data_IF_238903108067
#
_entry.id   IF_238903108067
#
_cell.length_a   1.000
_cell.length_b   1.000
_cell.length_c   1.000
_cell.angle_alpha   90.00
_cell.angle_beta   90.00
_cell.angle_gamma   90.00
#
_symmetry.space_group_name_H-M   'P 1'
#
loop_
_entity.id
_entity.type
_entity.pdbx_description
1 polymer ?
#
# COMPACT_ATOMS: atom_id res chain seq x y z
N UNK A 1 35.83 27.54 28.72
CA UNK A 1 35.16 27.28 27.77
C UNK A 1 33.67 26.92 27.83
N UNK A 2 32.58 27.65 27.21
CA UNK A 2 31.32 27.48 27.54
C UNK A 2 30.78 26.71 26.59
N UNK A 3 29.29 26.53 26.51
CA UNK A 3 28.21 25.88 25.42
C UNK A 3 28.79 26.36 24.15
N UNK A 4 29.32 27.61 23.97
CA UNK A 4 29.16 28.14 22.57
C UNK A 4 30.56 28.10 21.91
N UNK A 5 31.73 28.08 22.65
CA UNK A 5 33.29 27.42 22.31
C UNK A 5 32.78 26.15 21.71
N UNK A 6 32.33 25.16 23.05
CA UNK A 6 32.07 23.65 22.42
C UNK A 6 31.18 23.82 20.61
N UNK A 7 29.81 24.44 20.95
CA UNK A 7 29.55 24.23 19.17
C UNK A 7 30.08 24.86 18.11
N UNK A 8 31.35 25.80 18.36
CA UNK A 8 32.10 26.62 17.42
C UNK A 8 33.14 25.27 16.94
N UNK A 9 33.58 24.24 17.85
CA UNK A 9 34.28 23.48 17.66
C UNK A 9 33.43 22.17 16.79
N UNK A 10 32.49 21.95 16.74
CA UNK A 10 31.21 21.16 16.67
C UNK A 10 31.54 21.69 15.01
N UNK A 11 30.90 22.63 14.84
CA UNK A 11 30.56 23.48 13.17
C UNK A 11 31.75 23.69 12.38
N UNK A 12 33.10 23.37 13.07
CA UNK A 12 34.45 23.39 12.21
C UNK A 12 34.73 21.89 11.80
N UNK A 13 34.34 20.96 12.98
CA UNK A 13 34.17 19.29 12.51
C UNK A 13 33.55 19.36 11.78
N UNK A 14 32.21 20.03 11.62
CA UNK A 14 31.24 19.07 10.42
C UNK A 14 31.69 19.70 9.36
N UNK A 15 32.26 21.28 8.76
CA UNK A 15 32.90 21.37 7.74
C UNK A 15 34.08 20.72 7.40
N UNK A 16 34.52 19.78 7.88
CA UNK A 16 35.79 18.97 7.66
C UNK A 16 35.03 17.73 7.33
N UNK A 17 34.18 17.33 7.49
CA UNK A 17 33.48 16.02 7.74
C UNK A 17 32.39 16.32 6.33
N UNK A 18 31.90 17.47 6.32
CA UNK A 18 31.18 17.46 4.22
C UNK A 18 32.09 17.55 3.50
N UNK A 19 33.90 18.47 3.39
CA UNK A 19 34.63 18.11 2.74
C UNK A 19 35.19 16.97 2.51
N UNK A 20 35.24 16.10 3.34
CA UNK A 20 35.96 14.85 3.39
C UNK A 20 34.80 14.12 2.69
N UNK A 21 33.69 14.28 3.35
CA UNK A 21 32.49 13.41 2.56
C UNK A 21 32.02 13.56 0.93
N UNK A 22 32.00 14.76 0.41
CA UNK A 22 32.41 15.25 -0.87
C UNK A 22 33.49 14.62 -1.22
N UNK A 23 34.75 15.14 -1.02
CA UNK A 23 36.08 14.27 -1.80
C UNK A 23 35.37 12.60 -1.72
N UNK A 24 35.28 11.63 -0.99
CA UNK A 24 34.73 10.59 -0.85
C UNK A 24 33.54 10.06 -2.11
N UNK A 25 32.52 10.78 -2.09
CA UNK A 25 31.63 10.64 -2.77
C UNK A 25 31.97 11.08 -4.68
N UNK A 26 32.85 11.99 -4.73
CA UNK A 26 33.54 12.28 -5.85
C UNK A 26 34.34 10.71 -6.18
N UNK A 27 35.49 10.28 -5.12
CA UNK A 27 36.12 9.08 -5.57
C UNK A 27 35.09 7.71 -5.81
N UNK A 28 33.78 7.97 -5.06
CA UNK A 28 32.57 6.76 -6.01
C UNK A 28 32.50 6.69 -7.34
N UNK A 29 32.17 8.16 -7.23
CA UNK A 29 32.38 8.24 -9.12
C UNK A 29 33.07 7.89 -9.72
N UNK A 30 34.24 8.04 -9.26
CA UNK A 30 35.55 7.56 -10.47
C UNK A 30 35.53 5.74 -10.53
N UNK A 31 35.14 5.45 -9.19
CA UNK A 31 34.89 3.84 -9.13
C UNK A 31 33.98 3.52 -9.67
N UNK A 32 32.99 4.11 -9.92
CA UNK A 32 31.56 3.73 -11.06
C UNK A 32 31.89 3.76 -12.44
N UNK A 33 32.89 4.79 -12.80
CA UNK A 33 33.09 4.66 -14.34
C UNK A 33 34.19 3.69 -14.41
N UNK A 34 34.90 3.09 -13.44
CA UNK A 34 35.91 1.84 -13.59
C UNK A 34 35.40 1.00 -13.63
N UNK A 35 34.40 0.52 -12.95
CA UNK A 35 33.04 -0.60 -12.63
C UNK A 35 32.51 -0.78 -13.84
N UNK A 36 31.90 0.00 -14.57
CA UNK A 36 31.37 0.25 -15.83
C UNK A 36 31.93 -0.28 -17.02
N UNK A 37 33.11 0.62 -17.00
CA UNK A 37 34.50 0.17 -18.21
C UNK A 37 34.44 -1.39 -18.02
N UNK A 38 34.23 -2.16 -16.76
CA UNK A 38 35.05 -3.19 -16.74
C UNK A 38 33.87 -4.36 -16.42
N UNK A 39 32.89 -3.86 -16.88
CA UNK A 39 31.83 -5.17 -16.02
C UNK A 39 31.52 -5.78 -14.83
N UNK A 40 32.05 -4.72 -13.74
CA UNK A 40 31.95 -5.34 -12.35
C UNK A 40 30.54 -5.08 -11.91
N UNK A 41 29.65 -5.49 -11.22
CA UNK A 41 28.28 -5.09 -10.12
C UNK A 41 29.00 -3.77 -9.24
N UNK A 42 28.19 -2.88 -8.65
CA UNK A 42 28.62 -1.92 -7.72
C UNK A 42 28.80 -2.97 -6.63
N UNK A 43 28.12 -3.16 -6.49
CA UNK A 43 27.74 -4.06 -4.91
C UNK A 43 29.06 -4.49 -4.64
N UNK A 44 30.37 -4.51 -3.99
CA UNK A 44 31.29 -5.36 -3.14
C UNK A 44 31.56 -6.16 -2.32
N UNK A 45 30.14 -6.92 -1.72
CA UNK A 45 29.97 -7.30 -0.51
C UNK A 45 31.64 -7.64 0.28
N UNK A 46 32.38 -8.80 -0.52
CA UNK A 46 33.46 -8.77 0.75
C UNK A 46 34.48 -7.66 0.83
N UNK A 47 34.67 -6.77 -0.06
CA UNK A 47 35.16 -5.40 -0.05
C UNK A 47 34.79 -4.61 1.14
N UNK A 48 33.41 -4.39 1.01
CA UNK A 48 32.46 -4.00 2.42
C UNK A 48 32.87 -4.52 3.19
N UNK A 49 32.76 -5.54 3.90
CA UNK A 49 33.10 -6.60 5.14
C UNK A 49 34.68 -6.41 5.24
N UNK A 50 35.60 -6.44 4.31
CA UNK A 50 36.84 -6.10 4.91
C UNK A 50 37.52 -4.91 5.34
N UNK A 51 36.13 -3.67 4.83
CA UNK A 51 36.86 -2.50 4.67
C UNK A 51 35.88 -2.12 6.69
N UNK A 52 35.24 -2.94 6.50
CA UNK A 52 34.02 -2.51 8.06
C UNK A 52 35.06 -2.81 8.99
N UNK A 53 36.19 -4.63 8.54
CA UNK A 53 36.91 -4.68 9.97
C UNK A 53 37.89 -3.92 10.14
N UNK A 54 38.46 -3.18 9.13
CA UNK A 54 39.59 -2.56 9.48
C UNK A 54 39.20 -1.23 9.78
N UNK A 55 37.92 -0.68 9.54
CA UNK A 55 37.43 0.70 10.71
C UNK A 55 37.33 0.26 11.88
N UNK A 56 36.94 -1.27 12.34
CA UNK A 56 36.69 -1.12 13.71
C UNK A 56 37.40 -1.75 14.48
N UNK A 57 38.68 -1.75 13.68
CA UNK A 57 40.12 -2.52 14.27
C UNK A 57 40.83 -0.43 14.41
N UNK A 58 40.29 0.19 13.98
CA UNK A 58 41.00 1.28 14.39
C UNK A 58 40.43 2.81 15.16
N UNK A 59 38.79 1.89 15.38
CA UNK A 59 37.71 2.32 16.32
C UNK A 59 38.09 2.44 17.56
N UNK A 60 37.84 3.11 18.35
CA UNK A 60 37.59 3.15 19.94
C UNK A 60 36.99 2.55 20.29
N UNK A 61 36.92 1.06 21.50
CA UNK A 61 35.89 0.08 21.75
C UNK A 61 34.63 1.12 22.22
N UNK A 62 34.64 2.22 22.61
CA UNK A 62 33.12 2.34 22.84
C UNK A 62 32.14 3.77 21.77
N UNK A 63 33.11 3.42 20.79
CA UNK A 63 32.41 4.69 19.41
C UNK A 63 32.20 3.37 18.41
N UNK A 64 32.61 1.99 19.09
CA UNK A 64 32.43 0.82 17.43
C UNK A 64 31.09 0.56 16.55
N UNK A 65 29.73 0.66 17.76
CA UNK A 65 28.41 0.57 17.38
C UNK A 65 28.21 1.90 16.30
N UNK A 66 28.76 3.20 16.58
CA UNK A 66 28.19 4.50 15.64
C UNK A 66 28.84 4.80 15.39
N UNK A 67 30.33 4.56 14.76
CA UNK A 67 31.18 4.05 13.93
C UNK A 67 30.54 2.98 12.60
N UNK A 68 30.24 1.87 13.12
CA UNK A 68 29.74 0.60 12.45
C UNK A 68 28.15 1.70 11.73
N UNK A 69 27.23 1.59 12.39
CA UNK A 69 26.04 2.31 11.77
C UNK A 69 26.67 3.37 11.06
N UNK A 70 27.14 4.28 11.26
CA UNK A 70 27.87 5.60 9.88
C UNK A 70 28.49 4.93 8.87
N UNK A 71 29.27 4.04 8.90
CA UNK A 71 29.77 3.52 8.07
C UNK A 71 29.04 2.52 6.88
N UNK A 72 27.98 2.27 7.46
CA UNK A 72 26.74 1.13 6.94
C UNK A 72 26.10 2.50 6.15
N UNK A 73 25.88 3.34 6.59
CA UNK A 73 24.81 4.40 5.54
C UNK A 73 26.07 5.20 4.80
N UNK A 74 27.25 5.33 4.87
CA UNK A 74 28.09 5.72 4.11
C UNK A 74 28.54 4.97 2.61
N UNK A 75 28.56 3.72 2.82
CA UNK A 75 28.16 2.79 1.98
C UNK A 75 27.19 2.47 1.10
N UNK A 76 25.70 2.46 1.88
CA UNK A 76 24.85 2.77 1.07
C UNK A 76 24.92 3.84 0.24
N UNK A 77 24.65 5.35 0.17
CA UNK A 77 24.96 6.83 0.04
C UNK A 77 26.09 6.31 -1.46
N UNK A 78 27.25 5.78 -1.03
CA UNK A 78 28.01 5.66 -2.10
C UNK A 78 27.78 4.44 -3.07
N UNK A 79 26.98 3.41 -2.75
CA UNK A 79 26.55 2.65 -4.06
C UNK A 79 24.97 3.18 -4.95
N UNK A 80 24.25 4.27 -3.82
CA UNK A 80 23.27 5.21 -4.41
C UNK A 80 24.10 6.13 -5.31
N UNK A 81 24.93 6.94 -4.92
CA UNK A 81 25.73 7.59 -6.16
C UNK A 81 26.50 6.98 -7.30
N UNK A 82 26.86 5.88 -7.14
CA UNK A 82 27.68 5.37 -8.15
C UNK A 82 25.88 4.40 -8.97
N UNK A 83 25.32 4.12 -8.75
CA UNK A 83 24.12 3.44 -9.70
C UNK A 83 23.42 4.93 -10.42
N UNK A 84 23.13 6.05 -9.57
CA UNK A 84 22.65 7.26 -10.10
C UNK A 84 23.62 7.81 -11.08
N UNK A 85 24.98 7.61 -10.92
CA UNK A 85 26.12 8.23 -12.02
C UNK A 85 26.37 7.33 -13.39
N UNK A 86 25.93 5.93 -13.01
CA UNK A 86 25.79 4.59 -14.20
C UNK A 86 24.41 5.07 -14.82
N UNK A 87 23.42 5.92 -14.41
CA UNK A 87 22.45 5.90 -15.06
C UNK A 87 21.27 4.52 -14.85
N UNK A 88 19.81 4.69 -14.73
CA UNK A 88 19.21 3.79 -14.28
C UNK A 88 18.84 2.88 -14.46
N UNK A 89 19.68 1.55 -14.11
CA UNK A 89 19.54 0.02 -15.22
C UNK A 89 18.19 -0.70 -15.00
N UNK A 90 18.18 -1.06 -15.94
CA UNK A 90 17.06 -2.38 -15.97
C UNK A 90 15.55 -1.67 -17.19
N UNK A 91 14.98 -2.48 -17.02
CA UNK A 91 14.19 -2.10 -18.50
C UNK A 91 13.00 -1.28 -17.19
N UNK A 92 12.75 -1.62 -16.14
CA UNK A 92 11.48 -1.07 -15.77
C UNK A 92 11.41 0.34 -15.66
N UNK A 93 12.50 1.53 -15.72
CA UNK A 93 12.27 2.64 -15.72
C UNK A 93 11.59 3.11 -17.04
N UNK A 94 12.56 2.42 -18.51
CA UNK A 94 11.85 2.30 -19.45
C UNK A 94 10.39 1.94 -19.84
N UNK A 95 9.74 1.03 -19.25
CA UNK A 95 8.26 0.68 -19.10
C UNK A 95 7.60 1.60 -18.56
N UNK A 96 7.83 2.14 -17.63
CA UNK A 96 7.13 3.05 -16.70
C UNK A 96 7.44 4.94 -17.43
N UNK A 97 8.48 5.21 -18.12
CA UNK A 97 8.26 6.16 -18.88
C UNK A 97 7.14 6.03 -20.05
N UNK A 98 7.37 4.52 -20.67
CA UNK A 98 6.58 4.16 -22.25
C UNK A 98 4.58 4.15 -21.57
N UNK A 99 4.25 3.61 -20.25
CA UNK A 99 3.21 3.28 -19.64
C UNK A 99 2.94 4.92 -19.77
N UNK A 100 3.45 6.18 -18.86
CA UNK A 100 3.11 7.21 -18.66
C UNK A 100 2.59 8.11 -20.37
N UNK A 101 3.68 8.04 -21.16
CA UNK A 101 3.31 8.07 -22.73
C UNK A 101 2.41 7.76 -23.40
N UNK A 102 2.06 6.37 -23.28
CA UNK A 102 0.70 5.78 -23.78
C UNK A 102 -0.27 5.91 -23.10
N UNK A 103 -0.63 6.21 -21.17
CA UNK A 103 -1.45 6.19 -21.19
C UNK A 103 -2.45 7.70 -21.45
N UNK A 104 -3.92 7.79 -21.85
CA UNK A 104 -4.70 9.16 -21.64
C UNK A 104 -3.98 9.86 -20.78
N UNK A 105 -4.45 10.78 -20.86
CA UNK A 105 -4.65 11.83 -19.75
C UNK A 105 -5.79 12.14 -18.37
N UNK A 106 -6.73 11.41 -19.08
CA UNK A 106 -7.66 11.16 -18.08
C UNK A 106 -8.09 9.69 -17.99
N UNK A 107 -8.38 9.67 -16.46
CA UNK A 107 -8.98 8.44 -16.78
C UNK A 107 -10.43 7.90 -17.05
N UNK A 108 -10.88 6.93 -17.40
CA UNK A 108 -12.20 6.61 -17.99
C UNK A 108 -13.04 7.15 -17.12
N UNK A 109 -14.09 7.43 -17.41
CA UNK A 109 -15.27 7.71 -17.06
C UNK A 109 -16.76 7.03 -16.89
N UNK A 110 -15.59 6.05 -17.92
CA UNK A 110 -16.92 4.53 -18.49
C UNK A 110 -16.60 3.25 -18.42
N UNK A 111 -16.45 2.84 -17.88
CA UNK A 111 -15.28 1.52 -17.76
C UNK A 111 -16.57 -0.03 -17.38
N UNK A 112 -16.20 -1.38 -17.95
CA UNK A 112 -16.69 -2.48 -16.99
C UNK A 112 -15.78 -3.13 -16.14
N UNK A 113 -16.14 -3.18 -15.32
CA UNK A 113 -15.98 -2.74 -13.84
C UNK A 113 -16.05 -3.90 -13.04
N UNK A 114 -15.31 -4.98 -12.52
CA UNK A 114 -14.74 -6.15 -11.24
C UNK A 114 -15.39 -5.53 -10.14
N UNK A 115 -16.07 -6.04 -9.68
CA UNK A 115 -16.27 -5.73 -7.99
C UNK A 115 -16.60 -7.38 -6.81
N UNK A 116 -16.19 -7.56 -6.02
CA UNK A 116 -16.91 -8.39 -5.04
C UNK A 116 -17.93 -7.67 -4.03
N UNK A 117 -19.04 -8.51 -3.84
CA UNK A 117 -19.78 -8.20 -3.14
C UNK A 117 -21.33 -8.28 -4.43
N UNK A 118 -22.90 -7.52 -3.70
CA UNK A 118 -23.32 -7.62 -4.23
C UNK A 118 -23.65 -5.93 -4.60
N UNK A 119 -24.98 -5.75 -5.13
CA UNK A 119 -25.58 -4.14 -5.70
C UNK A 119 -25.57 -3.58 -4.11
N UNK A 120 -24.87 -2.44 -3.76
CA UNK A 120 -25.15 -1.34 -2.34
C UNK A 120 -23.89 -1.72 -1.37
N UNK A 121 -23.27 -3.02 -2.06
CA UNK A 121 -21.88 -2.88 -1.26
C UNK A 121 -21.43 -1.41 -1.42
N UNK A 122 -20.20 -1.26 0.08
CA UNK A 122 -18.52 -0.09 0.24
C UNK A 122 -18.10 -0.54 -1.48
N UNK A 123 -18.12 -1.58 -2.03
CA UNK A 123 -16.84 -1.97 -3.00
C UNK A 123 -17.66 -1.21 -4.49
N UNK A 124 -18.89 -1.63 -4.53
CA UNK A 124 -19.67 -0.70 -5.66
C UNK A 124 -19.83 0.60 -5.31
N UNK A 125 -19.84 1.22 -4.23
CA UNK A 125 -19.60 2.94 -4.05
C UNK A 125 -18.33 3.13 -4.02
N UNK A 126 -17.14 1.88 -4.14
CA UNK A 126 -15.63 2.67 -4.91
C UNK A 126 -15.68 2.49 -5.92
N UNK A 127 -16.66 2.09 -6.65
CA UNK A 127 -16.53 1.56 -8.38
C UNK A 127 -16.68 3.06 -8.81
N UNK A 128 -18.25 3.61 -8.26
CA UNK A 128 -19.31 5.00 -8.43
C UNK A 128 -18.38 5.89 -7.91
N UNK A 129 -17.35 5.76 -7.04
CA UNK A 129 -16.46 7.25 -6.86
C UNK A 129 -15.23 7.00 -8.02
N UNK A 130 -14.73 6.26 -8.48
CA UNK A 130 -14.08 6.09 -9.29
C UNK A 130 -14.27 6.17 -10.69
N UNK A 131 -15.17 6.34 -11.01
CA UNK A 131 -15.99 6.22 -12.36
C UNK A 131 -17.34 6.41 -12.49
N UNK A 132 -17.59 7.58 -13.23
CA UNK A 132 -18.77 8.24 -13.29
C UNK A 132 -19.63 7.55 -13.91
N UNK A 133 -19.93 6.67 -14.32
CA UNK A 133 -20.75 5.64 -15.04
C UNK A 133 -19.90 4.27 -15.12
N UNK A 134 -19.67 3.61 -13.93
CA UNK A 134 -19.06 2.39 -13.85
C UNK A 134 -20.56 1.12 -14.71
N UNK A 135 -19.87 0.20 -15.57
CA UNK A 135 -21.02 -0.98 -15.75
C UNK A 135 -20.18 -2.01 -14.65
N UNK A 136 -20.85 -1.84 -13.49
CA UNK A 136 -20.56 -2.86 -12.16
C UNK A 136 -21.21 -4.55 -12.80
N UNK A 137 -20.15 -5.43 -12.53
CA UNK A 137 -20.01 -6.72 -12.69
C UNK A 137 -19.63 -7.08 -10.94
N UNK A 138 -20.30 -8.29 -10.39
CA UNK A 138 -20.60 -8.45 -9.46
C UNK A 138 -19.93 -10.08 -9.10
N UNK A 139 -18.86 -10.14 -8.20
CA UNK A 139 -18.31 -11.91 -8.60
C UNK A 139 -18.79 -11.73 -6.73
N UNK A 140 -18.53 -13.15 -6.12
CA UNK A 140 -18.82 -13.80 -4.84
C UNK A 140 -17.69 -13.80 -4.02
N UNK A 141 -16.48 -13.89 -5.17
CA UNK A 141 -14.67 -13.89 -4.53
C UNK A 141 -13.95 -12.75 -5.13
N UNK A 142 -13.16 -12.48 -3.95
CA UNK A 142 -11.75 -11.71 -4.40
C UNK A 142 -11.19 -12.25 -5.80
N UNK A 143 -10.72 -13.72 -5.88
CA UNK A 143 -9.94 -14.37 -6.44
C UNK A 143 -10.78 -14.35 -7.44
N UNK A 144 -12.31 -14.44 -7.99
CA UNK A 144 -12.71 -13.74 -8.95
C UNK A 144 -12.63 -12.59 -10.07
N UNK A 145 -12.69 -11.45 -8.83
CA UNK A 145 -12.42 -10.33 -10.05
C UNK A 145 -11.29 -10.30 -10.30
N UNK A 146 -9.70 -11.04 -9.66
CA UNK A 146 -8.36 -10.71 -10.61
C UNK A 146 -8.45 -11.49 -11.81
N UNK A 147 -8.94 -13.05 -11.55
CA UNK A 147 -9.48 -13.65 -12.67
C UNK A 147 -10.20 -13.32 -14.19
N UNK A 148 -11.15 -11.72 -13.78
CA UNK A 148 -11.78 -11.47 -14.54
C UNK A 148 -11.54 -10.55 -15.19
N UNK A 149 -10.27 -9.30 -14.59
CA UNK A 149 -8.99 -8.83 -15.17
C UNK A 149 -8.11 -9.64 -16.06
N UNK A 150 -7.72 -10.50 -15.24
CA UNK A 150 -6.37 -11.37 -16.51
C UNK A 150 -7.07 -12.19 -17.93
N UNK A 151 -8.59 -12.26 -17.42
CA UNK A 151 -9.18 -13.02 -18.98
C UNK A 151 -10.11 -11.99 -19.53
N UNK A 152 -9.67 -10.70 -19.28
CA UNK A 152 -10.12 -9.53 -19.64
C UNK A 152 -11.82 -9.10 -20.19
N UNK A 153 -12.22 -10.26 -18.89
CA UNK A 153 -13.91 -9.84 -18.75
C UNK A 153 -14.54 -8.71 -18.45
N UNK A 154 -13.72 -7.88 -17.59
CA UNK A 154 -13.67 -6.56 -17.43
C UNK A 154 -11.96 -5.95 -17.50
N UNK A 155 -12.54 -4.34 -17.73
CA UNK A 155 -11.15 -3.74 -18.59
C UNK A 155 -10.29 -3.29 -16.68
N UNK A 156 -11.64 -3.20 -15.77
CA UNK A 156 -10.84 -2.45 -14.01
C UNK A 156 -11.59 -3.68 -13.21
N UNK A 157 -10.74 -3.73 -11.89
CA UNK A 157 -11.02 -4.50 -10.93
C UNK A 157 -11.04 -4.01 -9.83
N UNK A 158 -11.97 -3.84 -8.65
CA UNK A 158 -12.17 -2.61 -7.68
C UNK A 158 -12.15 -3.77 -6.09
N UNK A 159 -11.15 -3.35 -5.70
CA UNK A 159 -10.17 -4.57 -4.10
C UNK A 159 -10.24 -3.66 -2.96
N UNK A 160 -10.67 -3.90 -1.66
CA UNK A 160 -10.61 -3.70 -0.76
C UNK A 160 -9.26 -3.83 -0.31
N UNK A 161 -8.97 -2.77 0.03
CA UNK A 161 -7.18 -3.45 0.79
C UNK A 161 -6.71 -3.36 2.33
N UNK A 162 -7.57 -2.22 2.71
CA UNK A 162 -7.06 -1.84 4.02
C UNK A 162 -8.71 -1.04 4.37
N UNK A 163 -8.84 -1.37 5.94
CA UNK A 163 -9.37 -0.47 6.85
C UNK A 163 -8.88 -0.09 7.90
N UNK A 164 -8.82 1.45 8.42
CA UNK A 164 -8.55 1.80 9.12
C UNK A 164 -8.60 1.39 10.55
N UNK A 165 -9.78 0.60 11.04
CA UNK A 165 -9.83 0.20 12.51
C UNK A 165 -9.34 -1.63 11.90
N UNK A 166 -9.54 -1.96 11.10
CA UNK A 166 -9.52 -3.94 11.04
C UNK A 166 -8.42 -3.89 10.45
N UNK A 167 -7.63 -3.15 9.67
CA UNK A 167 -6.58 -3.44 9.32
C UNK A 167 -6.37 -3.94 8.24
N UNK A 168 -5.64 -4.51 7.24
CA UNK A 168 -5.23 -5.34 6.26
C UNK A 168 -6.19 -6.26 5.69
N UNK A 169 -6.62 -6.47 4.47
CA UNK A 169 -7.83 -7.21 4.09
C UNK A 169 -6.60 -8.79 3.04
N UNK A 170 -5.94 -9.09 4.39
CA UNK A 170 -5.02 -9.69 4.25
C UNK A 170 -5.37 -11.19 2.71
N UNK A 171 -6.45 -11.37 2.58
CA UNK A 171 -6.66 -12.23 1.51
C UNK A 171 -6.49 -11.81 0.41
N UNK A 172 -6.75 -10.13 0.31
CA UNK A 172 -6.48 -9.54 -1.36
C UNK A 172 -4.90 -9.66 -1.48
N UNK A 173 -3.87 -9.54 -0.50
CA UNK A 173 -2.09 -9.43 -0.60
C UNK A 173 -1.87 -10.94 -0.75
N UNK A 174 -2.81 -11.98 -0.21
CA UNK A 174 -2.34 -13.38 -0.31
C UNK A 174 -2.55 -13.36 -2.23
N UNK A 175 -3.97 -12.95 -2.36
CA UNK A 175 -3.95 -13.10 -4.30
C UNK A 175 -3.06 -12.12 -4.83
N UNK A 176 -2.33 -10.96 -4.61
CA UNK A 176 -1.62 -10.19 -5.10
C UNK A 176 -0.53 -10.86 -5.90
N UNK A 177 0.04 -12.06 -4.40
CA UNK A 177 1.16 -13.18 -4.95
C UNK A 177 0.79 -13.98 -6.16
N UNK A 178 -0.29 -13.77 -6.62
CA UNK A 178 -0.76 -15.19 -7.32
C UNK A 178 -0.83 -14.50 -9.00
N UNK A 179 -1.26 -13.40 -8.76
CA UNK A 179 -2.07 -12.98 -10.18
C UNK A 179 -1.40 -11.69 -10.82
N UNK A 180 -1.28 -11.97 -11.89
CA UNK A 180 -0.49 -10.39 -12.53
C UNK A 180 -1.17 -9.48 -13.13
N UNK A 181 -1.39 -8.49 -12.22
CA UNK A 181 -2.36 -7.06 -12.51
C UNK A 181 -1.14 -5.59 -12.40
N UNK A 182 -1.78 -4.64 -12.70
CA UNK A 182 -1.44 -3.03 -12.20
C UNK A 182 -2.42 -2.36 -11.54
N UNK A 183 -2.15 -1.84 -10.36
CA UNK A 183 -2.62 -0.93 -9.74
C UNK A 183 -2.65 0.65 -9.99
N UNK A 184 -4.23 1.16 -10.68
CA UNK A 184 -4.45 2.30 -11.87
C UNK A 184 -4.67 3.45 -10.68
N UNK A 185 -5.10 3.40 -10.01
CA UNK A 185 -6.03 4.11 -8.85
C UNK A 185 -6.28 3.88 -8.12
N UNK A 186 -6.72 4.72 -6.29
CA UNK A 186 -7.15 4.10 -5.07
C UNK A 186 -8.37 5.00 -4.67
N UNK A 187 -8.92 4.43 -3.90
CA UNK A 187 -9.79 5.59 -3.46
C UNK A 187 -10.01 4.92 -1.88
N UNK A 188 -10.61 6.13 -0.64
CA UNK A 188 -11.48 5.80 0.41
C UNK A 188 -12.03 5.88 0.48
N UNK A 189 -13.03 5.13 0.85
CA UNK A 189 -14.58 5.18 1.62
C UNK A 189 -14.90 4.85 2.86
N UNK A 190 -15.65 5.93 3.04
CA UNK A 190 -16.06 6.55 4.38
C UNK A 190 -17.10 4.67 4.84
N UNK A 191 -16.56 4.14 5.81
CA UNK A 191 -17.53 2.87 6.38
C UNK A 191 -18.56 3.46 7.32
N UNK A 192 -19.54 3.88 6.96
CA UNK A 192 -21.31 4.31 7.75
C UNK A 192 -22.09 3.06 8.03
N UNK A 193 -22.38 2.93 9.36
CA UNK A 193 -23.06 2.02 9.64
C UNK A 193 -24.60 2.64 10.09
N UNK A 194 -25.55 2.18 9.38
CA UNK A 194 -26.72 2.84 10.01
C UNK A 194 -27.72 1.29 10.25
N UNK A 195 -28.87 1.52 10.90
CA UNK A 195 -30.07 0.79 11.42
C UNK A 195 -30.93 0.29 10.36
N UNK A 196 -31.13 -0.05 9.58
CA UNK A 196 -31.96 0.14 8.00
C UNK A 196 -33.26 -1.01 8.45
N UNK A 197 -34.69 -0.58 8.46
CA UNK A 197 -35.57 -1.71 8.54
C UNK A 197 -36.60 -1.40 7.80
N UNK A 198 -37.35 -2.30 7.60
CA UNK A 198 -38.50 -1.89 6.71
C UNK A 198 -39.41 -0.45 6.89
N UNK A 199 -40.26 -0.45 6.18
CA UNK A 199 -41.41 0.83 6.63
C UNK A 199 -42.37 0.40 7.52
N UNK A 200 -41.76 1.91 8.36
CA UNK A 200 -43.20 1.31 9.82
C UNK A 200 -42.85 0.76 10.59
N UNK A 201 -41.60 0.19 10.77
CA UNK A 201 -40.92 -0.47 11.71
C UNK A 201 -40.21 0.39 12.80
N UNK A 202 -40.25 -0.07 14.27
CA UNK A 202 -39.89 0.68 15.23
C UNK A 202 -38.79 0.28 15.80
N UNK A 203 -37.52 0.97 16.60
CA UNK A 203 -36.23 0.44 16.85
C UNK A 203 -37.21 -0.73 18.50
N UNK A 204 -38.08 0.09 18.86
CA UNK A 204 -38.20 -1.10 20.14
C UNK A 204 -38.86 -2.36 19.83
N UNK A 205 -39.44 -2.61 18.62
CA UNK A 205 -40.08 -3.72 18.37
C UNK A 205 -39.13 -5.07 17.49
N UNK A 206 -37.74 -4.41 17.22
CA UNK A 206 -36.79 -5.08 16.55
C UNK A 206 -36.42 -5.97 17.34
N UNK A 207 -36.55 -7.46 17.06
CA UNK A 207 -36.02 -8.84 17.46
C UNK A 207 -34.90 -9.35 17.09
N UNK A 208 -34.28 -9.05 15.92
CA UNK A 208 -33.17 -9.91 14.84
C UNK A 208 -32.15 -8.30 14.47
N UNK A 209 -31.19 -7.86 14.15
CA UNK A 209 -30.52 -7.33 13.40
C UNK A 209 -29.58 -8.56 12.61
N UNK A 210 -29.68 -8.31 11.15
CA UNK A 210 -28.41 -9.04 10.73
C UNK A 210 -27.30 -8.00 10.17
N UNK A 211 -26.23 -8.70 9.80
CA UNK A 211 -25.04 -7.65 9.36
C UNK A 211 -23.93 -8.83 9.47
N UNK A 212 -22.52 -8.06 8.72
CA UNK A 212 -21.57 -8.85 8.62
C UNK A 212 -21.07 -8.95 9.96
N UNK A 213 -20.08 -9.58 10.47
CA UNK A 213 -19.46 -10.24 11.85
C UNK A 213 -18.43 -9.03 11.66
N UNK A 214 -17.47 -8.31 11.03
CA UNK A 214 -16.94 -6.88 11.39
C UNK A 214 -17.99 -5.73 11.80
N UNK A 215 -18.89 -5.89 10.80
CA UNK A 215 -19.91 -4.51 11.17
C UNK A 215 -20.72 -4.41 12.69
N UNK A 216 -21.18 -5.81 13.08
CA UNK A 216 -21.03 -6.21 14.52
C UNK A 216 -20.63 -5.94 14.88
N UNK A 217 -19.20 -6.02 15.69
CA UNK A 217 -18.30 -5.65 15.90
C UNK A 217 -17.72 -4.01 16.20
N UNK A 218 -18.21 -3.28 15.41
CA UNK A 218 -17.73 -2.20 14.91
C UNK A 218 -18.97 -1.33 15.46
N UNK A 219 -20.01 -1.87 15.75
CA UNK A 219 -21.36 -1.41 16.33
C UNK A 219 -22.11 -2.20 17.74
N UNK A 220 -20.95 -2.88 18.74
CA UNK A 220 -21.18 -3.38 19.63
C UNK A 220 -21.76 -2.29 21.00
N UNK A 221 -21.68 -0.98 21.35
CA UNK A 221 -22.18 -0.37 22.12
C UNK A 221 -23.35 -0.42 21.74
N UNK A 222 -23.69 -0.11 20.53
CA UNK A 222 -25.10 0.51 20.18
C UNK A 222 -25.97 -0.82 20.24
N UNK A 223 -25.47 -1.75 19.61
CA UNK A 223 -25.94 -2.59 20.14
C UNK A 223 -26.11 -3.94 21.65
N UNK A 224 -25.38 -3.29 22.27
CA UNK A 224 -25.37 -3.49 23.97
C UNK A 224 -26.68 -2.64 24.59
N UNK A 225 -26.86 -1.53 23.99
CA UNK A 225 -28.28 -1.10 24.37
C UNK A 225 -29.48 -1.29 23.88
N UNK A 226 -29.67 -2.12 22.98
CA UNK A 226 -30.98 -3.20 22.77
C UNK A 226 -31.15 -4.17 23.52
N UNK A 227 -31.99 -4.32 24.29
CA UNK A 227 -32.64 -5.64 24.75
C UNK A 227 -33.10 -6.15 24.39
N UNK A 228 -32.79 -7.81 25.02
CA UNK A 228 -33.70 -8.61 23.57
C UNK A 228 -33.08 -9.02 22.42
N UNK A 229 -32.05 -8.24 21.79
CA UNK A 229 -31.97 -8.52 20.14
C UNK A 229 -31.39 -9.30 19.61
N UNK A 230 -31.37 -10.62 18.99
CA UNK A 230 -30.78 -11.46 18.41
C UNK A 230 -29.70 -10.77 17.05
N UNK A 231 -28.48 -10.99 17.56
CA UNK A 231 -27.73 -10.38 16.09
C UNK A 231 -27.17 -11.91 15.24
N UNK A 232 -27.71 -11.66 13.81
CA UNK A 232 -27.82 -13.22 12.61
C UNK A 232 -26.90 -12.24 11.97
N UNK A 233 -25.56 -13.58 11.68
CA UNK A 233 -24.24 -12.99 10.71
C UNK A 233 -24.71 -13.44 9.29
N UNK A 234 -24.56 -12.21 8.47
CA UNK A 234 -24.31 -12.60 7.17
C UNK A 234 -23.24 -12.08 6.46
N UNK A 235 -23.27 -12.54 5.19
CA UNK A 235 -22.12 -12.73 4.39
C UNK A 235 -21.49 -11.47 4.33
N UNK A 236 -22.37 -10.20 4.10
CA UNK A 236 -21.87 -8.75 3.93
C UNK A 236 -23.16 -7.79 4.66
N UNK A 237 -23.05 -6.91 4.72
CA UNK A 237 -23.68 -5.99 4.82
C UNK A 237 -24.72 -5.53 4.17
N UNK A 238 -24.76 -5.63 2.94
CA UNK A 238 -25.73 -5.12 1.25
C UNK A 238 -26.79 -6.26 1.50
N UNK A 239 -26.14 -7.78 1.66
CA UNK A 239 -26.91 -8.93 1.80
C UNK A 239 -27.51 -8.88 3.33
N UNK A 240 -27.28 -8.35 3.65
CA UNK A 240 -28.26 -8.40 5.32
C UNK A 240 -29.31 -6.92 4.80
N UNK A 241 -28.91 -6.22 4.36
CA UNK A 241 -29.91 -5.01 3.75
C UNK A 241 -30.95 -5.82 3.15
N UNK A 242 -30.58 -6.93 2.12
CA UNK A 242 -31.82 -6.98 1.34
C UNK A 242 -32.49 -8.14 1.68
N UNK A 243 -31.79 -8.58 2.69
CA UNK A 243 -32.58 -9.77 3.28
C UNK A 243 -33.68 -9.23 4.04
N UNK A 244 -33.70 -8.27 5.09
CA UNK A 244 -34.42 -7.49 5.30
C UNK A 244 -35.84 -7.28 4.45
N UNK A 245 -35.32 -6.69 3.13
CA UNK A 245 -35.94 -5.76 2.54
C UNK A 245 -37.22 -7.00 2.21
N UNK A 246 -36.61 -8.35 1.42
CA UNK A 246 -37.26 -9.37 1.07
C UNK A 246 -37.88 -9.99 1.78
N UNK A 247 -37.96 -9.92 3.72
CA UNK A 247 -38.85 -10.21 4.25
C UNK A 247 -39.77 -9.68 4.50
N UNK A 248 -39.93 -8.87 4.38
CA UNK A 248 -41.20 -7.99 4.74
C UNK A 248 -41.82 -7.56 6.21
N UNK A 249 -40.79 -7.83 7.24
CA UNK A 249 -41.42 -7.71 8.52
C UNK A 249 -40.68 -6.68 9.07
N UNK A 250 -41.25 -6.59 10.61
CA UNK A 250 -41.50 -5.30 10.87
C UNK A 250 -40.34 -5.30 12.36
N UNK A 251 -39.86 -6.48 12.42
CA UNK A 251 -39.96 -6.82 13.54
C UNK A 251 -37.84 -7.12 13.26
N UNK A 252 -37.48 -6.96 12.20
CA UNK A 252 -36.06 -6.94 11.96
C UNK A 252 -35.19 -6.24 11.70
N UNK A 253 -34.48 -5.50 11.58
CA UNK A 253 -33.67 -4.65 10.49
C UNK A 253 -31.69 -5.48 10.55
N UNK A 254 -31.14 -4.56 9.82
CA UNK A 254 -30.07 -4.82 9.15
C UNK A 254 -28.97 -3.51 9.23
N UNK A 255 -27.64 -4.05 9.79
CA UNK A 255 -26.30 -2.78 9.94
C UNK A 255 -26.05 -2.67 8.77
N UNK A 256 -25.91 -1.87 7.71
CA UNK A 256 -25.66 -1.66 6.78
C UNK A 256 -25.36 -0.30 6.52
N UNK A 257 -25.06 0.40 5.19
CA UNK A 257 -24.88 1.40 4.36
C UNK A 257 -25.71 2.01 4.01
N UNK A 258 -25.90 3.20 3.84
CA UNK A 258 -26.93 4.47 3.80
C UNK A 258 -27.44 4.04 2.37
N UNK A 259 -26.49 3.69 1.71
CA UNK A 259 -26.64 3.78 -0.01
C UNK A 259 -27.60 2.05 0.05
N UNK A 260 -27.95 1.24 0.51
CA UNK A 260 -28.81 0.00 0.61
C UNK A 260 -30.08 0.53 1.13
N UNK A 261 -30.09 1.71 1.91
CA UNK A 261 -31.67 2.59 2.05
C UNK A 261 -32.57 2.62 1.33
N UNK A 262 -31.89 3.81 0.51
CA UNK A 262 -32.76 3.89 -1.41
C UNK A 262 -32.50 2.86 -2.44
N UNK A 263 -32.27 2.01 -1.84
CA UNK A 263 -31.31 0.71 -2.96
C UNK A 263 -32.79 0.08 -2.76
N UNK A 264 -33.23 -0.29 -2.04
CA UNK A 264 -33.80 -1.87 -1.28
C UNK A 264 -35.23 -0.98 -0.68
N UNK A 265 -35.23 0.23 -0.56
CA UNK A 265 -37.33 1.30 -0.24
C UNK A 265 -36.92 0.85 1.94
N UNK A 266 -35.64 1.17 2.54
CA UNK A 266 -35.43 0.65 3.44
C UNK A 266 -35.39 1.79 4.16
N UNK A 267 -36.33 1.67 5.85
CA UNK A 267 -36.05 3.21 6.38
C UNK A 267 -34.61 3.40 7.49
N UNK A 268 -34.16 4.40 7.73
CA UNK A 268 -33.09 4.51 8.63
C UNK A 268 -33.49 4.64 10.26
N UNK A 269 -33.32 3.85 11.14
CA UNK A 269 -33.82 3.56 12.39
C UNK A 269 -33.03 4.64 13.47
N UNK A 270 -31.80 4.51 13.22
CA UNK A 270 -30.34 4.74 13.70
C UNK A 270 -29.65 5.09 13.01
N UNK A 271 -29.03 6.54 12.74
CA UNK A 271 -28.15 6.42 11.81
C UNK A 271 -26.37 6.95 12.60
N UNK A 272 -25.61 6.00 11.67
CA UNK A 272 -24.13 6.22 12.14
C UNK A 272 -23.82 5.44 13.44
N UNK A 273 -24.24 4.41 13.88
CA UNK A 273 -23.99 3.62 14.74
C UNK A 273 -23.11 2.91 15.50
N UNK A 274 -21.70 3.09 14.47
CA UNK A 274 -20.91 2.89 14.71
C UNK A 274 -20.24 2.95 15.85
N UNK A 275 -19.44 2.69 16.66
CA UNK A 275 -18.44 3.20 17.51
C UNK A 275 -17.36 4.06 17.57
N UNK A 276 -16.94 3.83 16.34
CA UNK A 276 -15.83 4.85 16.16
C UNK A 276 -16.12 5.66 14.54
N UNK A 277 -16.47 7.33 14.67
CA UNK A 277 -16.45 7.98 13.49
C UNK A 277 -14.92 7.64 12.55
N UNK A 278 -14.45 7.60 12.42
CA UNK A 278 -13.08 7.63 11.35
C UNK A 278 -12.51 6.06 11.29
N UNK A 279 -13.79 5.21 9.95
CA UNK A 279 -13.66 4.44 9.52
C UNK A 279 -13.50 4.15 8.32
N UNK A 280 -12.81 4.33 7.33
CA UNK A 280 -12.27 4.36 6.30
C UNK A 280 -11.76 2.91 5.60
N UNK A 281 -12.22 2.72 4.08
CA UNK A 281 -11.64 1.69 3.85
C UNK A 281 -11.00 1.89 2.67
N UNK A 282 -9.81 1.38 2.23
CA UNK A 282 -9.19 2.05 0.91
C UNK A 282 -9.38 0.91 -0.01
N UNK A 283 -9.82 1.36 -1.11
CA UNK A 283 -9.89 0.12 -2.24
C UNK A 283 -9.14 0.49 -3.41
N UNK A 284 -8.07 -0.67 -3.62
CA UNK A 284 -7.45 -0.21 -5.11
C UNK A 284 -8.59 -0.36 -6.33
N UNK A 285 -8.10 0.41 -7.24
CA UNK A 285 -8.31 -0.23 -8.84
C UNK A 285 -7.15 -0.90 -9.93
N UNK A 286 -7.66 -2.14 -10.32
CA UNK A 286 -6.53 -2.72 -10.77
C UNK A 286 -7.14 -2.71 -11.94
N UNK A 287 -5.97 -3.17 -13.27
CA UNK A 287 -5.83 -3.29 -14.56
C UNK A 287 -4.88 -4.51 -14.93
N UNK A 288 -5.28 -4.82 -15.82
CA UNK A 288 -4.38 -6.01 -16.69
C UNK A 288 -2.98 -5.07 -17.42
N UNK A 289 -2.87 -4.13 -17.95
CA UNK A 289 -1.80 -3.20 -18.02
C UNK A 289 -1.57 -2.59 -17.46
N UNK A 290 0.04 -1.71 -17.51
CA UNK A 290 0.53 -0.65 -16.94
C UNK A 290 -0.31 0.68 -17.57
N UNK A 291 -1.10 1.23 -16.43
CA UNK A 291 -1.81 2.57 -16.90
C UNK A 291 -1.29 3.60 -15.45
N UNK A 292 -0.19 4.42 -15.99
CA UNK A 292 -0.02 5.65 -15.11
C UNK A 292 -0.68 6.81 -15.72
N UNK A 293 -1.89 7.33 -14.76
CA UNK A 293 -2.41 8.52 -15.28
C UNK A 293 -1.79 10.15 -14.64
N UNK A 294 -2.03 10.74 -15.08
CA UNK A 294 -1.32 12.35 -14.20
C UNK A 294 -2.02 12.41 -13.04
N UNK A 295 -0.50 13.17 -12.17
CA UNK A 295 -0.63 13.32 -10.42
C UNK A 295 -0.45 12.06 -9.71
N UNK A 296 0.23 10.96 -10.37
CA UNK A 296 0.34 9.72 -9.86
C UNK A 296 1.45 9.76 -8.95
N UNK A 297 1.21 10.30 -7.26
CA UNK A 297 2.21 10.27 -6.25
C UNK A 297 2.20 9.72 -5.11
N UNK A 298 2.05 7.93 -5.53
CA UNK A 298 1.85 6.94 -4.65
C UNK A 298 2.49 5.85 -5.75
N UNK A 299 3.38 5.26 -5.24
CA UNK A 299 3.88 3.81 -5.50
C UNK A 299 3.71 2.58 -4.85
N UNK A 300 3.07 1.61 -5.29
CA UNK A 300 2.72 0.22 -4.59
C UNK A 300 3.69 -0.51 -5.16
N UNK A 301 4.61 -1.41 -4.33
CA UNK A 301 5.36 -2.17 -4.81
C UNK A 301 5.43 -3.68 -3.75
N UNK A 302 5.93 -4.99 -4.74
CA UNK A 302 5.84 -5.82 -3.95
C UNK A 302 7.18 -6.63 -4.27
N UNK A 303 7.66 -6.91 -2.98
CA UNK A 303 9.37 -7.95 -2.93
C UNK A 303 9.57 -9.20 -1.87
N UNK A 304 10.37 -9.89 -2.69
CA UNK A 304 10.63 -10.69 -1.50
C UNK A 304 12.20 -10.19 -1.81
N UNK A 305 12.41 -10.34 -0.23
CA UNK A 305 13.97 -10.32 0.15
C UNK A 305 14.54 -11.19 0.26
N UNK A 306 15.64 -11.37 0.45
CA UNK A 306 17.39 -12.55 0.76
C UNK A 306 16.42 -12.75 1.95
N UNK A 307 16.66 -14.04 2.29
CA UNK A 307 16.21 -14.24 4.20
C UNK A 307 17.69 -14.20 4.63
N UNK A 308 18.42 -13.37 5.01
CA UNK A 308 19.55 -12.81 5.93
C UNK A 308 19.61 -11.69 6.73
N UNK A 309 20.17 -11.53 7.86
CA UNK A 309 19.92 -9.92 8.84
C UNK A 309 20.56 -8.80 7.71
N UNK A 310 19.19 -7.91 7.47
CA UNK A 310 19.66 -6.27 7.53
C UNK A 310 18.87 -6.17 5.69
N UNK A 311 18.27 -7.27 5.32
CA UNK A 311 17.80 -7.26 4.12
C UNK A 311 16.63 -6.15 3.78
N UNK A 312 15.55 -6.26 4.81
CA UNK A 312 14.65 -5.47 5.13
C UNK A 312 15.53 -3.68 5.25
N UNK A 313 16.14 -3.51 6.06
CA UNK A 313 16.64 -2.30 6.40
C UNK A 313 17.36 -2.05 5.23
N UNK A 314 18.06 -2.57 4.63
CA UNK A 314 19.40 -2.19 3.21
C UNK A 314 17.80 -0.85 2.03
N UNK A 315 16.51 -1.98 2.35
CA UNK A 315 15.59 -1.57 1.36
C UNK A 315 15.15 0.14 1.89
N UNK A 316 14.59 -0.14 3.28
CA UNK A 316 14.34 0.97 3.89
C UNK A 316 15.91 2.33 4.21
N UNK A 317 16.63 1.86 4.11
CA UNK A 317 17.41 2.82 3.90
C UNK A 317 17.54 3.25 2.85
N UNK A 318 17.12 2.53 1.29
CA UNK A 318 17.41 3.39 0.07
C UNK A 318 16.06 4.26 0.25
N UNK A 319 14.71 3.89 0.81
CA UNK A 319 13.85 5.24 0.78
C UNK A 319 14.54 6.35 1.67
N UNK A 320 14.98 5.96 2.74
CA UNK A 320 15.18 7.11 3.85
C UNK A 320 16.54 8.03 2.96
N UNK A 321 17.37 7.50 2.15
CA UNK A 321 18.51 8.26 1.48
C UNK A 321 18.20 8.55 0.20
N UNK A 322 16.76 8.26 -0.38
CA UNK A 322 16.03 9.11 -1.72
C UNK A 322 15.28 10.00 -0.96
N UNK A 323 14.98 10.20 0.14
CA UNK A 323 13.63 11.28 0.73
C UNK A 323 12.34 10.79 0.61
N UNK A 324 12.20 9.38 0.21
CA UNK A 324 10.98 8.83 0.14
C UNK A 324 10.06 8.09 1.48
N UNK A 325 8.52 8.51 1.48
CA UNK A 325 8.15 8.06 2.78
C UNK A 325 7.54 7.02 2.68
N UNK A 326 7.32 6.13 3.36
CA UNK A 326 6.66 4.95 3.28
C UNK A 326 5.36 4.58 4.00
N UNK A 327 4.36 5.15 3.57
CA UNK A 327 2.51 4.69 3.85
C UNK A 327 1.92 3.61 4.19
N UNK A 328 2.82 2.41 3.84
CA UNK A 328 2.46 1.28 4.43
C UNK A 328 3.12 0.20 3.91
N UNK A 329 3.61 -0.68 5.06
CA UNK A 329 4.51 -2.12 4.76
C UNK A 329 4.05 -3.12 5.33
N UNK A 330 3.66 -4.06 4.87
CA UNK A 330 2.53 -5.22 5.30
C UNK A 330 3.42 -6.67 4.87
N UNK A 331 3.59 -7.42 5.44
CA UNK A 331 4.19 -8.72 5.31
C UNK A 331 3.32 -9.87 4.87
N UNK A 332 3.82 -11.11 4.01
CA UNK A 332 2.95 -11.84 4.12
C UNK A 332 3.96 -13.15 4.36
N UNK A 333 3.91 -14.36 4.73
CA UNK A 333 4.13 -15.67 4.82
C UNK A 333 3.94 -16.12 3.03
N UNK A 334 4.86 -16.42 2.20
CA UNK A 334 5.02 -17.04 0.81
C UNK A 334 4.39 -18.42 0.98
N UNK A 335 3.57 -19.02 0.66
CA UNK A 335 3.46 -20.12 0.44
C UNK A 335 4.55 -21.07 -0.14
N UNK A 336 4.23 -22.37 0.65
CA UNK A 336 5.43 -23.45 0.21
C UNK A 336 7.43 -23.24 1.07
N UNK A 337 7.31 -21.64 0.60
CA UNK A 337 8.63 -21.09 1.77
C UNK A 337 8.40 -21.09 2.76
N UNK A 338 9.65 -21.80 3.50
CA UNK A 338 9.60 -22.00 4.90
C UNK A 338 10.09 -20.59 5.58
N UNK A 339 9.78 -19.45 6.68
CA UNK A 339 10.02 -18.36 7.17
C UNK A 339 10.49 -17.28 5.90
N UNK A 340 9.72 -17.56 5.04
CA UNK A 340 10.23 -16.46 3.48
C UNK A 340 8.81 -15.61 3.54
N UNK A 341 9.24 -14.42 3.39
CA UNK A 341 8.14 -13.37 3.05
C UNK A 341 8.18 -12.38 2.01
N UNK A 342 7.11 -12.17 1.40
CA UNK A 342 6.83 -11.34 0.81
C UNK A 342 6.55 -9.88 1.21
N UNK A 343 7.02 -8.61 0.86
CA UNK A 343 6.64 -7.45 1.94
C UNK A 343 6.33 -6.47 0.26
N UNK A 344 4.74 -5.99 1.05
CA UNK A 344 4.24 -5.17 0.35
C UNK A 344 4.71 -3.31 0.82
N UNK A 345 5.45 -2.79 -0.22
CA UNK A 345 5.25 -1.47 0.25
C UNK A 345 4.11 -0.67 -0.81
N UNK A 346 3.59 1.08 -0.09
CA UNK A 346 3.39 2.03 -0.55
C UNK A 346 4.14 3.25 -0.09
N UNK A 347 4.22 3.69 -1.19
CA UNK A 347 5.61 4.81 -1.01
C UNK A 347 4.63 5.71 -1.35
N UNK A 348 5.13 6.71 -0.91
CA UNK A 348 4.49 8.40 -1.24
C UNK A 348 5.52 9.34 -2.15
N UNK A 349 5.51 8.75 -3.24
CA UNK A 349 6.87 9.31 -4.42
C UNK A 349 5.86 9.66 -5.77
N UNK A 350 6.29 10.83 -6.33
CA UNK A 350 5.65 10.87 -7.60
C UNK A 350 6.62 10.50 -8.85
N UNK A 351 5.91 10.00 -9.38
CA UNK A 351 6.54 8.83 -10.89
C UNK A 351 7.49 10.25 -11.50
N UNK A 352 7.30 11.51 -11.29
CA UNK A 352 8.30 12.34 -11.71
C UNK A 352 8.66 12.82 -11.13
N UNK A 353 9.55 12.53 -9.71
CA UNK A 353 10.29 12.57 -9.16
C UNK A 353 12.09 12.10 -10.03
N UNK A 354 12.85 12.81 -9.64
CA UNK A 354 14.14 12.13 -10.20
C UNK A 354 14.88 11.20 -9.37
N UNK A 355 14.35 11.23 -7.89
CA UNK A 355 14.47 10.22 -6.87
C UNK A 355 13.77 8.89 -7.04
N UNK A 356 12.50 9.22 -7.96
CA UNK A 356 11.51 7.91 -8.50
C UNK A 356 12.39 6.97 -9.20
N UNK A 357 13.02 7.49 -10.64
CA UNK A 357 13.63 6.59 -11.25
C UNK A 357 14.79 6.01 -11.02
N UNK A 358 15.49 6.63 -10.09
CA UNK A 358 16.71 6.03 -9.38
C UNK A 358 16.31 5.27 -9.04
N UNK A 359 15.19 4.79 -7.91
CA UNK A 359 14.66 4.05 -6.83
C UNK A 359 14.23 2.60 -7.68
N UNK A 360 13.71 3.05 -8.70
CA UNK A 360 12.94 1.87 -9.48
C UNK A 360 14.21 1.38 -10.43
N UNK A 361 15.64 1.56 -10.43
CA UNK A 361 16.75 1.11 -10.97
C UNK A 361 17.00 0.03 -9.92
N UNK A 362 17.45 1.00 -8.83
CA UNK A 362 18.20 -0.22 -7.51
C UNK A 362 17.40 -0.43 -7.04
N UNK A 363 16.04 -1.11 -7.02
CA UNK A 363 15.53 -1.66 -5.35
C UNK A 363 15.61 -3.56 -6.01
N UNK A 364 15.59 -3.37 -7.61
CA UNK A 364 15.19 -4.73 -8.17
C UNK A 364 17.11 -5.52 -8.13
N UNK A 365 17.83 -4.95 -7.60
CA UNK A 365 19.71 -5.66 -7.47
C UNK A 365 19.14 -6.05 -6.23
N UNK A 366 18.51 -5.36 -5.26
CA UNK A 366 18.14 -5.52 -3.76
C UNK A 366 17.38 -6.77 -3.44
N UNK A 367 16.33 -7.45 -4.16
CA UNK A 367 15.19 -8.23 -4.34
C UNK A 367 15.68 -9.84 -4.65
N UNK A 368 15.11 -10.60 -4.24
CA UNK A 368 15.11 -12.13 -4.79
C UNK A 368 13.97 -11.64 -5.96
N UNK A 369 12.90 -11.39 -5.39
CA UNK A 369 11.72 -11.07 -6.80
C UNK A 369 11.42 -9.49 -6.15
N UNK A 370 11.19 -8.89 -7.36
CA UNK A 370 10.65 -7.59 -7.17
C UNK A 370 9.17 -7.24 -7.93
N UNK A 371 8.30 -7.13 -8.03
CA UNK A 371 7.39 -6.17 -8.77
C UNK A 371 6.86 -5.04 -8.56
N UNK A 372 6.64 -4.08 -9.55
CA UNK A 372 6.25 -3.18 -9.42
C UNK A 372 4.67 -3.25 -9.97
N UNK A 373 3.67 -2.82 -8.86
CA UNK A 373 2.63 -3.02 -9.17
C UNK A 373 1.73 -1.63 -9.66
N UNK A 374 2.14 -0.28 -9.87
CA UNK A 374 1.95 -0.14 -10.35
C UNK A 374 2.62 1.75 -9.63
N UNK A 375 2.21 2.97 -10.24
CA UNK A 375 1.76 4.40 -9.69
C UNK A 375 0.81 5.23 -10.28
N UNK A 376 -0.11 5.48 -9.06
CA UNK A 376 -1.19 5.82 -8.95
C UNK A 376 -1.22 7.18 -8.16
N UNK A 377 -2.70 7.87 -8.14
CA UNK A 377 -3.21 9.05 -7.23
C UNK A 377 -4.40 8.43 -6.83
N UNK A 378 -4.94 9.27 -4.96
CA UNK A 378 -5.72 8.14 -4.33
C UNK A 378 -6.97 9.41 -4.77
N UNK A 379 -8.20 8.81 -4.81
CA UNK A 379 -9.14 9.67 -4.60
C UNK A 379 -9.93 9.61 -3.06
N UNK A 380 -9.87 10.91 -2.71
CA UNK A 380 -10.33 11.75 -1.30
C UNK A 380 -11.88 11.62 -1.18
#
# INVERSE_FOLDING_TARGET
>A
MDLNDYRKEIDQIDDELIALFAKRMETAGKIAAYKQANGLRVLDARHEKEKMRTLMEKTPEELREYVSSLYSLIFELSRSRQSWLLGAKGDLPKKIAEAIEKTPPLFPQEAAVACQGVEGAYSEQACERLFKRPSTFFFSSFEAVFSAIEKGLCRYGVLPLENSTAGSVNAVYDLMMRHNFRIVRSVRIKVDHNLLANPGAKIENIREIYSHEQAISQCAHFLQGLPNVKVIRCENTAVAARMVAESGRDDVAALSSRACMDLYGLENLAASVQDQGNNFTRFICIAKELEIYPGADRTSLMVVLPHRPGSLYQVLSRFYALGVNLNKLESRPIPERNFEFMFYFDLETSVYAPQFTQLMGELPELCEDFSYLGSYSEVI
#
